data_IF_108290624926
#
_entry.id   IF_108290624926
#
_cell.length_a   1.000
_cell.length_b   1.000
_cell.length_c   1.000
_cell.angle_alpha   90.00
_cell.angle_beta   90.00
_cell.angle_gamma   90.00
#
_symmetry.space_group_name_H-M   'P 1'
#
loop_
_entity.id
_entity.type
_entity.pdbx_description
1 polymer ?
#
# COMPACT_ATOMS: atom_id res chain seq x y z
N UNK A 1 -3.00 -8.46 -4.19
CA UNK A 1 -4.46 -7.75 -4.00
C UNK A 1 -5.28 -6.77 -3.22
N UNK A 2 -4.60 -6.54 -1.94
CA UNK A 2 -5.17 -4.93 -1.26
C UNK A 2 -4.36 -4.24 -2.04
N UNK A 3 -3.30 -4.22 -1.81
CA UNK A 3 -2.64 -2.81 -2.46
C UNK A 3 -3.37 -2.73 -3.99
N UNK A 4 -3.40 -3.81 -4.24
CA UNK A 4 -3.96 -3.72 -6.03
C UNK A 4 -5.25 -2.76 -6.28
N UNK A 5 -5.83 -3.72 -5.38
CA UNK A 5 -7.55 -2.73 -5.04
C UNK A 5 -7.59 -1.35 -4.94
N UNK A 6 -6.64 -0.82 -4.07
CA UNK A 6 -6.30 0.41 -3.57
C UNK A 6 -6.01 1.16 -4.96
N UNK A 7 -4.78 0.54 -5.10
CA UNK A 7 -4.63 1.40 -7.02
C UNK A 7 -5.65 1.33 -8.41
N UNK A 8 -6.07 0.58 -8.09
CA UNK A 8 -6.89 0.45 -9.12
C UNK A 8 -8.23 1.26 -8.70
N UNK A 9 -8.80 1.07 -7.97
CA UNK A 9 -10.11 2.02 -7.19
C UNK A 9 -9.55 3.53 -7.30
N UNK A 10 -8.32 4.21 -6.88
CA UNK A 10 -7.87 5.31 -6.85
C UNK A 10 -7.79 5.52 -8.98
N UNK A 11 -7.38 4.89 -9.42
CA UNK A 11 -6.79 4.91 -10.67
C UNK A 11 -8.44 5.05 -11.49
N UNK A 12 -9.48 4.07 -11.00
CA UNK A 12 -10.95 4.34 -11.77
C UNK A 12 -11.70 5.81 -11.49
N UNK A 13 -11.43 5.98 -9.78
CA UNK A 13 -11.78 7.41 -9.05
C UNK A 13 -10.85 8.39 -9.84
N UNK A 14 -9.88 8.63 -10.58
CA UNK A 14 -8.82 9.44 -11.23
C UNK A 14 -9.59 10.95 -11.18
N UNK A 15 -10.71 10.74 -12.03
CA UNK A 15 -11.52 12.27 -12.04
C UNK A 15 -11.96 12.75 -10.80
N UNK A 16 -12.14 12.17 -9.85
CA UNK A 16 -12.48 12.98 -8.74
C UNK A 16 -12.07 13.96 -7.82
N UNK A 17 -12.71 15.01 -7.78
CA UNK A 17 -12.26 16.37 -7.72
C UNK A 17 -11.38 16.33 -6.48
N UNK A 18 -11.33 15.77 -5.24
CA UNK A 18 -10.50 15.28 -4.37
C UNK A 18 -9.10 14.60 -4.27
N UNK A 19 -9.52 13.66 -5.58
CA UNK A 19 -8.64 12.74 -5.94
C UNK A 19 -7.25 12.94 -7.24
N UNK A 20 -7.96 13.65 -7.81
CA UNK A 20 -7.40 14.41 -9.34
C UNK A 20 -5.93 14.97 -8.63
N UNK A 21 -6.69 15.99 -7.99
CA UNK A 21 -4.84 16.77 -7.19
C UNK A 21 -4.02 16.13 -7.16
N UNK A 22 -4.24 14.69 -6.67
CA UNK A 22 -2.87 13.99 -6.22
C UNK A 22 -2.54 12.65 -7.52
N UNK A 23 -3.16 12.85 -8.45
CA UNK A 23 -2.78 11.82 -9.74
C UNK A 23 -1.37 11.75 -9.82
N UNK A 24 -0.32 12.71 -10.09
CA UNK A 24 1.00 12.58 -10.31
C UNK A 24 1.28 11.56 -9.21
N UNK A 25 0.89 12.35 -8.13
CA UNK A 25 1.66 11.40 -6.61
C UNK A 25 1.40 9.72 -6.52
N UNK A 26 0.09 9.57 -6.56
CA UNK A 26 -0.56 8.33 -7.13
C UNK A 26 -0.29 7.55 -8.37
N UNK A 27 0.20 7.99 -9.03
CA UNK A 27 0.70 6.77 -10.09
C UNK A 27 2.84 6.96 -9.57
N UNK A 28 3.30 7.78 -9.41
CA UNK A 28 4.77 7.64 -9.04
C UNK A 28 4.75 6.67 -8.04
N UNK A 29 3.59 6.53 -7.02
CA UNK A 29 3.52 5.64 -5.73
C UNK A 29 3.19 4.32 -5.73
N UNK A 30 2.98 3.94 -7.46
CA UNK A 30 2.14 2.74 -7.31
C UNK A 30 3.22 1.23 -6.93
N UNK A 31 2.79 0.59 -6.06
CA UNK A 31 3.89 -0.80 -5.67
C UNK A 31 2.88 -1.95 -6.43
N UNK A 32 1.65 -2.44 -6.56
CA UNK A 32 1.03 -3.28 -6.76
C UNK A 32 1.63 -4.26 -7.72
N UNK A 33 2.30 -3.30 -8.62
CA UNK A 33 2.88 -4.12 -9.72
C UNK A 33 4.10 -4.64 -9.51
N UNK A 34 5.10 -3.96 -8.41
CA UNK A 34 6.73 -4.47 -7.95
C UNK A 34 6.24 -5.55 -6.86
N UNK A 35 5.40 -5.56 -5.94
CA UNK A 35 4.79 -6.67 -5.14
C UNK A 35 4.76 -7.86 -6.01
N UNK A 36 4.01 -7.82 -7.05
CA UNK A 36 3.69 -9.14 -8.05
C UNK A 36 5.28 -9.64 -8.92
N UNK A 37 6.47 -8.64 -8.92
CA UNK A 37 7.49 -9.39 -9.57
C UNK A 37 8.56 -9.77 -8.30
N UNK A 38 8.09 -9.50 -6.91
CA UNK A 38 8.53 -9.74 -6.26
C UNK A 38 7.85 -11.91 -5.67
N UNK A 39 6.82 -11.51 -5.86
CA UNK A 39 5.91 -12.94 -6.16
C UNK A 39 6.30 -13.86 -7.29
N UNK A 40 6.68 -13.24 -8.10
CA UNK A 40 6.58 -14.03 -9.39
C UNK A 40 8.45 -14.96 -8.66
N UNK A 41 8.86 -14.04 -8.41
CA UNK A 41 10.68 -14.31 -7.88
C UNK A 41 10.43 -15.65 -7.14
N UNK A 42 9.33 -15.61 -5.92
CA UNK A 42 9.49 -16.12 -4.50
C UNK A 42 8.91 -18.00 -4.92
N UNK A 43 7.72 -17.23 -5.97
CA UNK A 43 7.22 -18.63 -6.05
C UNK A 43 7.08 -18.83 -7.63
N UNK A 44 7.34 -18.54 -8.38
CA UNK A 44 7.75 -19.09 -9.34
C UNK A 44 6.55 -18.33 -10.68
N UNK A 45 6.76 -18.76 -11.76
CA UNK A 45 6.02 -18.30 -13.13
C UNK A 45 4.31 -19.27 -12.86
N UNK A 46 3.14 -18.46 -12.81
CA UNK A 46 2.03 -19.20 -13.05
C UNK A 46 1.75 -19.34 -11.28
N UNK A 47 2.40 -18.70 -10.39
CA UNK A 47 2.11 -18.39 -9.08
C UNK A 47 0.25 -17.92 -8.74
N UNK A 48 0.42 -17.03 -9.76
CA UNK A 48 -1.54 -16.34 -9.13
C UNK A 48 -2.54 -17.35 -9.46
N UNK A 49 -2.38 -18.24 -10.18
CA UNK A 49 -3.25 -19.66 -10.44
C UNK A 49 -3.40 -19.93 -9.12
N UNK A 50 -2.54 -20.33 -8.28
CA UNK A 50 -2.40 -21.17 -6.81
C UNK A 50 -3.00 -20.04 -5.67
N UNK A 51 -2.46 -19.09 -5.89
CA UNK A 51 -3.35 -17.84 -4.75
C UNK A 51 -4.56 -18.00 -4.56
N UNK A 52 -4.64 -18.39 -3.09
CA UNK A 52 -5.95 -18.07 -2.62
C UNK A 52 -6.58 -17.17 -1.48
N UNK A 53 -7.11 -16.17 -1.79
CA UNK A 53 -7.40 -15.14 -0.82
C UNK A 53 -7.72 -15.61 0.69
N UNK A 54 -6.78 -15.65 1.86
CA UNK A 54 -7.72 -15.78 2.91
C UNK A 54 -8.75 -14.93 3.00
N UNK A 55 -9.37 -15.42 4.61
CA UNK A 55 -10.61 -14.81 5.00
C UNK A 55 -10.17 -13.27 5.78
N UNK A 56 -8.91 -12.91 6.15
CA UNK A 56 -8.58 -11.18 6.79
C UNK A 56 -8.88 -10.66 5.81
N UNK A 57 -8.00 -11.17 4.55
CA UNK A 57 -7.96 -10.52 3.18
C UNK A 57 -9.39 -10.09 2.36
N UNK A 58 -10.11 -10.47 2.21
CA UNK A 58 -11.45 -11.33 1.59
C UNK A 58 -12.04 -10.01 2.32
N UNK A 59 -12.36 -9.99 4.09
CA UNK A 59 -12.65 -8.72 4.76
C UNK A 59 -12.05 -7.46 4.51
N UNK A 60 -10.88 -7.18 4.22
CA UNK A 60 -10.20 -5.99 3.89
C UNK A 60 -10.83 -5.59 2.50
N UNK A 61 -10.72 -6.34 1.54
CA UNK A 61 -11.19 -6.05 0.04
C UNK A 61 -12.73 -5.38 -0.11
N UNK A 62 -13.48 -6.10 0.82
CA UNK A 62 -14.83 -6.06 1.17
C UNK A 62 -15.21 -4.53 1.54
N UNK A 63 -14.39 -4.00 2.56
CA UNK A 63 -13.93 -2.95 3.54
C UNK A 63 -14.23 -1.72 2.77
N UNK A 64 -12.79 -2.28 1.96
CA UNK A 64 -12.59 -0.98 0.68
C UNK A 64 -13.41 -0.68 -0.30
N UNK A 65 -14.54 -1.98 -0.87
CA UNK A 65 -15.32 -1.71 -1.71
C UNK A 65 -16.55 -0.95 -0.58
N UNK A 66 -16.96 -0.98 0.32
CA UNK A 66 -18.02 -0.09 1.38
C UNK A 66 -17.27 1.25 1.38
N UNK A 67 -16.07 1.25 1.81
CA UNK A 67 -15.31 3.19 1.37
C UNK A 67 -15.48 3.35 0.45
N UNK A 68 -15.61 2.39 -0.76
CA UNK A 68 -15.21 2.91 -2.07
C UNK A 68 -17.01 4.21 -2.47
N UNK A 69 -17.63 3.30 -1.95
CA UNK A 69 -19.33 3.01 -2.04
C UNK A 69 -19.58 4.51 -1.61
N UNK A 70 -19.23 4.40 -0.35
CA UNK A 70 -19.46 5.89 0.76
C UNK A 70 -18.67 7.25 0.28
N UNK A 71 -16.95 6.90 0.10
CA UNK A 71 -16.38 8.24 -0.34
C UNK A 71 -15.28 7.92 -1.07
N UNK A 72 -15.42 8.08 -2.38
CA UNK A 72 -13.77 7.26 -2.77
C UNK A 72 -12.88 8.32 -2.40
N UNK A 73 -12.84 9.56 -1.76
CA UNK A 73 -12.06 10.32 -1.64
C UNK A 73 -10.66 9.50 -0.28
N UNK A 74 -11.90 8.72 0.64
CA UNK A 74 -11.09 7.74 1.69
C UNK A 74 -10.45 6.69 1.46
N UNK A 75 -10.37 6.26 0.40
CA UNK A 75 -9.35 5.55 -0.34
C UNK A 75 -8.08 6.25 -0.28
N UNK A 76 -8.42 7.48 -0.39
CA UNK A 76 -6.60 8.02 -0.44
C UNK A 76 -5.80 7.78 1.34
N UNK A 77 -6.63 7.34 2.52
CA UNK A 77 -6.08 7.17 3.12
C UNK A 77 -5.64 6.16 3.39
N UNK A 78 -5.65 5.00 2.90
CA UNK A 78 -5.44 3.46 2.86
C UNK A 78 -4.32 3.44 2.12
N UNK A 79 -4.03 4.19 0.63
CA UNK A 79 -2.80 4.98 0.21
C UNK A 79 -1.88 5.40 0.59
N UNK A 80 -2.25 5.84 1.28
CA UNK A 80 -1.20 7.03 1.96
C UNK A 80 -0.63 6.26 3.29
N UNK A 81 -1.31 5.44 3.94
CA UNK A 81 -0.83 4.51 4.66
C UNK A 81 0.09 3.56 4.32
N UNK A 82 -0.23 2.99 3.51
CA UNK A 82 0.38 1.67 2.68
C UNK A 82 1.97 2.08 2.03
N UNK A 83 1.54 3.35 1.47
CA UNK A 83 2.91 3.75 0.70
C UNK A 83 3.86 4.50 1.56
N UNK A 84 3.42 4.97 2.44
CA UNK A 84 4.19 5.81 3.72
C UNK A 84 5.10 5.00 3.95
N UNK A 85 4.17 3.66 4.72
CA UNK A 85 4.88 3.14 5.65
C UNK A 85 6.19 2.21 4.53
N UNK A 86 5.74 2.34 2.96
CA UNK A 86 6.69 1.13 2.35
C UNK A 86 7.55 2.72 2.15
N UNK A 87 7.71 3.43 2.24
CA UNK A 87 8.91 4.58 1.94
C UNK A 87 9.96 4.73 3.05
N UNK A 88 8.91 4.90 4.38
CA UNK A 88 9.33 4.86 5.60
C UNK A 88 10.70 4.13 5.85
N UNK A 89 9.79 2.56 5.95
CA UNK A 89 11.16 1.36 6.68
C UNK A 89 11.65 0.82 5.31
N UNK A 90 11.14 1.03 4.38
CA UNK A 90 11.84 0.25 3.23
C UNK A 90 13.30 -0.23 2.78
N UNK A 91 13.70 0.57 3.16
CA UNK A 91 15.44 0.69 2.65
C UNK A 91 16.08 -0.11 3.36
N UNK A 92 15.34 -0.50 4.70
CA UNK A 92 15.69 -1.16 6.13
C UNK A 92 15.64 -2.50 6.13
N UNK A 93 13.45 -2.56 5.73
CA UNK A 93 13.64 -4.30 5.45
C UNK A 93 14.30 -4.93 4.20
N UNK A 94 14.57 -3.84 2.82
CA UNK A 94 15.37 -4.41 1.66
C UNK A 94 16.62 -5.11 2.19
N UNK A 95 17.42 -4.05 2.98
CA UNK A 95 18.33 -4.32 3.51
C UNK A 95 18.63 -6.01 3.82
N UNK A 96 17.30 -6.00 4.95
CA UNK A 96 17.42 -6.97 5.95
C UNK A 96 17.17 -8.11 5.36
N UNK A 97 16.07 -7.85 4.02
CA UNK A 97 15.56 -9.56 3.05
C UNK A 97 16.76 -9.67 2.38
N UNK A 98 17.41 -9.34 1.87
CA UNK A 98 18.08 -9.35 1.05
C UNK A 98 19.28 -10.34 1.29
N UNK A 99 19.82 -9.34 2.97
CA UNK A 99 20.97 -10.22 3.69
C UNK A 99 20.28 -11.71 4.21
N UNK A 100 19.34 -11.78 4.72
CA UNK A 100 18.72 -12.90 5.13
C UNK A 100 18.49 -13.81 4.28
N UNK A 101 18.58 -13.63 3.05
CA UNK A 101 17.85 -14.36 2.19
C UNK A 101 18.73 -14.73 0.89
N UNK A 102 20.14 -14.08 0.90
CA UNK A 102 20.87 -13.74 0.00
C UNK A 102 20.39 -13.94 -1.45
N UNK A 103 19.90 -12.63 -1.38
CA UNK A 103 19.02 -12.49 -2.91
C UNK A 103 20.16 -11.69 -3.54
N UNK A 104 19.87 -11.90 -5.21
CA UNK A 104 20.57 -11.79 -5.99
C UNK A 104 20.29 -9.91 -6.44
N UNK A 105 21.02 -8.95 -6.84
CA UNK A 105 20.75 -7.49 -6.87
C UNK A 105 19.40 -7.49 -7.83
N UNK A 106 18.51 -7.05 -7.12
CA UNK A 106 17.39 -6.42 -8.26
C UNK A 106 16.32 -7.67 -7.98
N UNK A 107 16.57 -8.52 -7.29
CA UNK A 107 15.38 -9.59 -6.80
C UNK A 107 14.84 -9.49 -5.69
N UNK A 108 13.76 -10.35 -5.19
CA UNK A 108 12.96 -10.37 -4.54
C UNK A 108 12.66 -9.11 -3.70
N UNK A 109 12.62 -7.78 -3.83
CA UNK A 109 12.97 -6.55 -3.25
C UNK A 109 12.29 -5.89 -3.68
N UNK A 110 11.64 -5.74 -5.28
CA UNK A 110 10.69 -4.86 -5.93
C UNK A 110 9.95 -3.77 -5.66
N UNK A 111 9.11 -4.03 -4.84
CA UNK A 111 8.55 -3.28 -4.01
C UNK A 111 8.95 -2.56 -3.07
N UNK A 112 10.19 -2.82 -2.95
CA UNK A 112 11.26 -1.35 -1.87
C UNK A 112 11.76 -0.35 -3.22
N UNK A 113 11.50 -0.52 -4.64
CA UNK A 113 12.62 -0.01 -5.12
C UNK A 113 11.52 1.13 -6.28
N UNK A 114 11.17 2.10 -6.11
CA UNK A 114 10.61 3.44 -6.43
C UNK A 114 11.33 3.42 -7.95
N UNK A 115 12.25 3.46 -8.56
CA UNK A 115 12.86 3.74 -9.59
C UNK A 115 13.03 5.29 -9.73
N UNK A 116 13.66 5.71 -9.05
CA UNK A 116 13.47 7.65 -8.63
C UNK A 116 14.80 7.93 -9.00
N UNK A 117 14.92 9.16 -9.88
CA UNK A 117 16.49 9.62 -9.55
C UNK A 117 17.51 9.20 -8.61
N UNK A 118 16.62 9.86 -7.28
CA UNK A 118 17.63 10.00 -6.12
C UNK A 118 16.73 9.64 -4.97
N UNK A 119 16.90 9.91 -3.82
CA UNK A 119 16.32 10.04 -2.53
C UNK A 119 15.32 11.25 -2.32
N UNK A 120 15.97 12.15 -3.00
CA UNK A 120 16.03 13.85 -2.45
C UNK A 120 14.13 13.92 -3.36
N UNK A 121 14.39 13.23 -4.72
CA UNK A 121 12.82 13.01 -5.42
C UNK A 121 12.01 12.11 -4.08
N UNK A 122 12.31 11.00 -3.81
CA UNK A 122 11.43 10.19 -2.91
C UNK A 122 10.88 11.20 -1.49
N UNK A 123 12.01 12.09 -1.26
CA UNK A 123 11.08 12.64 -0.18
C UNK A 123 10.27 13.76 -0.50
N UNK A 124 10.64 14.10 -2.11
CA UNK A 124 9.73 15.33 -2.29
C UNK A 124 7.84 14.54 -2.63
N UNK A 125 8.12 13.28 -3.11
CA UNK A 125 7.26 12.43 -3.03
C UNK A 125 6.30 11.87 -1.78
N UNK A 126 7.10 12.09 -1.11
CA UNK A 126 6.35 11.95 0.32
C UNK A 126 5.89 13.06 0.94
N UNK A 127 6.34 14.33 0.26
CA UNK A 127 6.38 15.93 1.43
C UNK A 127 4.85 16.09 0.15
N UNK A 128 4.92 15.80 -0.81
CA UNK A 128 3.96 16.08 -2.12
C UNK A 128 2.38 15.58 -1.46
N UNK A 129 2.38 13.93 -1.25
CA UNK A 129 1.66 13.34 -0.59
C UNK A 129 1.09 13.42 0.68
N UNK A 130 2.16 14.37 1.82
CA UNK A 130 1.20 14.52 3.24
C UNK A 130 0.62 16.02 2.95
N UNK A 131 1.27 16.93 2.06
CA UNK A 131 0.92 18.19 1.64
C UNK A 131 -0.77 17.86 0.91
N UNK A 132 -0.41 16.92 -0.14
CA UNK A 132 -2.04 17.10 -0.46
C UNK A 132 -3.23 16.34 0.36
N UNK A 133 -2.93 15.31 1.19
CA UNK A 133 -3.54 14.86 2.13
C UNK A 133 -4.11 16.30 3.27
N UNK A 134 -3.10 17.18 4.01
CA UNK A 134 -3.61 17.77 4.58
C UNK A 134 -4.52 18.96 3.58
N UNK A 135 -3.86 19.40 3.11
CA UNK A 135 -4.66 20.61 1.99
C UNK A 135 -6.30 19.60 1.62
N UNK A 136 -6.06 18.31 1.51
CA UNK A 136 -7.78 17.71 1.43
C UNK A 136 -8.62 18.09 2.45
N UNK A 137 -7.87 17.44 3.59
CA UNK A 137 -8.62 17.61 5.24
C UNK A 137 -9.06 19.16 5.53
N UNK A 138 -8.21 20.07 4.99
CA UNK A 138 -8.59 21.60 5.10
C UNK A 138 -9.61 21.76 4.59
N UNK A 139 -9.80 21.20 3.30
CA UNK A 139 -10.84 21.74 2.29
C UNK A 139 -12.25 21.09 3.03
N UNK A 140 -12.20 19.66 3.19
CA UNK A 140 -13.40 19.44 3.78
C UNK A 140 -13.83 19.26 4.84
N UNK A 141 -12.84 19.84 5.79
CA UNK A 141 -13.56 20.13 7.36
C UNK A 141 -13.34 19.02 8.11
N UNK A 142 -13.59 19.45 9.28
CA UNK A 142 -13.54 18.40 10.57
C UNK A 142 -13.99 17.13 10.66
N UNK A 143 -15.08 16.98 9.79
CA UNK A 143 -16.43 15.87 9.66
C UNK A 143 -15.11 14.92 8.88
N UNK A 144 -14.91 15.59 7.63
CA UNK A 144 -13.78 14.12 7.10
C UNK A 144 -12.64 13.91 7.82
N UNK A 145 -12.16 14.79 8.29
CA UNK A 145 -10.85 14.32 9.17
C UNK A 145 -11.22 13.55 10.24
N UNK A 146 -12.70 13.79 10.85
CA UNK A 146 -12.67 12.51 11.56
C UNK A 146 -13.03 11.17 11.16
N UNK A 147 -13.49 10.84 9.80
CA UNK A 147 -13.42 10.10 8.93
C UNK A 147 -12.45 9.25 8.19
N UNK A 148 -11.04 10.37 8.32
CA UNK A 148 -9.75 9.90 8.18
C UNK A 148 -9.15 9.35 9.05
N UNK A 149 -9.47 9.90 10.18
CA UNK A 149 -8.94 9.30 11.64
C UNK A 149 -9.60 7.92 11.71
N UNK A 150 -11.17 7.69 11.62
CA UNK A 150 -11.72 6.61 11.93
C UNK A 150 -10.96 5.34 10.72
N UNK A 151 -11.17 5.50 9.55
CA UNK A 151 -10.61 4.78 8.37
C UNK A 151 -9.04 4.49 9.03
N UNK A 152 -8.15 5.19 9.44
CA UNK A 152 -7.05 5.31 9.59
C UNK A 152 -6.77 4.05 10.59
N UNK A 153 -7.44 4.29 11.70
CA UNK A 153 -7.41 2.79 12.89
C UNK A 153 -8.17 1.58 12.33
N UNK A 154 -9.12 1.75 11.73
CA UNK A 154 -10.02 0.33 10.54
C UNK A 154 -8.57 -0.20 9.67
N UNK A 155 -7.54 0.63 9.01
CA UNK A 155 -6.82 0.13 8.31
C UNK A 155 -5.69 -0.45 9.03
N UNK A 156 -5.07 0.21 9.92
CA UNK A 156 -4.56 -0.73 11.22
C UNK A 156 -4.77 -2.29 11.98
N UNK A 157 -6.54 -1.85 12.02
CA UNK A 157 -6.77 -3.22 12.31
C UNK A 157 -6.89 -4.41 11.24
N UNK A 158 -7.51 -4.12 9.80
CA UNK A 158 -7.49 -5.02 9.03
C UNK A 158 -5.97 -5.42 8.68
N UNK A 159 -5.04 -4.55 8.85
CA UNK A 159 -3.56 -4.93 8.19
C UNK A 159 -2.97 -6.19 9.36
N UNK A 160 -3.56 -5.52 10.67
CA UNK A 160 -3.05 -6.35 11.66
C UNK A 160 -3.60 -7.74 11.66
N UNK A 161 -4.91 -8.41 11.40
CA UNK A 161 -5.51 -9.26 10.71
C UNK A 161 -5.17 -9.97 10.09
N UNK A 162 -4.35 -9.26 9.03
CA UNK A 162 -3.95 -9.87 7.52
C UNK A 162 -2.50 -10.52 7.93
N UNK A 163 -1.78 -9.73 8.89
CA UNK A 163 -0.26 -10.22 9.38
C UNK A 163 -0.66 -11.07 10.36
N UNK A 164 -1.49 -11.22 10.87
CA UNK A 164 -1.67 -12.36 12.36
C UNK A 164 -2.54 -13.66 11.46
N UNK A 165 -3.11 -13.19 10.51
CA UNK A 165 -3.81 -15.01 9.64
C UNK A 165 -2.06 -15.39 9.12
N UNK A 166 -1.33 -14.31 9.06
CA UNK A 166 0.47 -15.96 8.36
C UNK A 166 1.12 -16.14 9.61
N UNK A 167 0.60 -17.53 10.18
CA UNK A 167 1.43 -18.49 10.37
C UNK A 167 2.91 -18.53 10.11
N UNK A 168 3.44 -17.83 10.22
CA UNK A 168 5.35 -17.68 10.42
C UNK A 168 5.71 -18.84 11.57
N UNK A 169 5.44 -19.93 10.81
CA UNK A 169 6.39 -20.70 11.97
C UNK A 169 7.76 -20.60 12.86
N UNK A 170 7.76 -19.46 13.07
CA UNK A 170 9.10 -19.40 13.61
C UNK A 170 9.30 -20.44 15.15
N UNK A 171 7.95 -20.54 15.60
CA UNK A 171 8.24 -22.21 16.77
C UNK A 171 7.77 -22.95 16.41
N UNK A 172 7.93 -23.61 15.27
CA UNK A 172 7.77 -25.18 14.91
C UNK A 172 8.88 -25.68 15.00
N UNK A 173 10.00 -25.44 15.80
CA UNK A 173 11.19 -26.16 16.06
C UNK A 173 11.90 -25.71 17.49
N UNK A 174 11.66 -25.79 18.76
CA UNK A 174 12.55 -25.53 19.80
C UNK A 174 11.48 -26.60 20.54
#
# INVERSE_FOLDING_TARGET
PVLEKIEARLQHNADHPDIAPLSTTLSRMQRAQRFKEDLQYFLGPGWEANYKTTEPVQRYLAHLDAVEKEDPALLLVYSFHMHMAICAGGAIIRRMARKAMDLPKGCGTAIFDFQLPDDEYLNTLKSDYRAGINTLGEKRGEEFQGRVLEESGMLFKLNNTVVGDFQAGWFATL
#
